data_IF_587222927162
#
_entry.id   IF_587222927162
#
_cell.length_a   1.000
_cell.length_b   1.000
_cell.length_c   1.000
_cell.angle_alpha   90.00
_cell.angle_beta   90.00
_cell.angle_gamma   90.00
#
_symmetry.space_group_name_H-M   'P 1'
#
loop_
_entity.id
_entity.type
_entity.pdbx_description
1 polymer ?
#
# COMPACT_ATOMS: atom_id res chain seq x y z
N UNK A 1 16.60 -5.52 -1.23
CA UNK A 1 16.23 -5.18 -1.86
C UNK A 1 15.71 -3.67 -1.51
N UNK A 2 15.35 -2.42 -2.37
CA UNK A 2 14.81 -0.87 -1.70
C UNK A 2 13.93 -0.88 -2.68
N UNK A 3 12.88 -0.40 -2.59
CA UNK A 3 11.57 0.30 -3.74
C UNK A 3 11.05 1.82 -3.09
N UNK A 4 11.14 2.89 -3.91
CA UNK A 4 10.95 4.27 -3.61
C UNK A 4 9.59 4.51 -3.77
N UNK A 5 8.78 5.12 -2.93
CA UNK A 5 7.32 5.52 -3.35
C UNK A 5 7.51 7.21 -3.33
N UNK A 6 7.47 8.02 -4.10
CA UNK A 6 6.89 10.04 -3.16
C UNK A 6 6.07 9.90 -2.60
N UNK A 7 6.35 10.59 -1.56
CA UNK A 7 5.30 11.12 -0.51
C UNK A 7 4.15 11.80 -1.54
N UNK A 8 2.87 12.00 -0.59
CA UNK A 8 2.00 12.25 -1.37
C UNK A 8 1.67 12.23 -3.01
N UNK A 9 1.90 10.86 -3.60
CA UNK A 9 0.78 10.34 -4.43
C UNK A 9 0.04 9.24 -4.22
N UNK A 10 -0.09 8.68 -2.64
CA UNK A 10 -1.08 8.21 -2.88
C UNK A 10 -2.45 8.36 -2.43
N UNK A 11 -3.11 8.32 -3.45
CA UNK A 11 -4.49 8.88 -3.57
C UNK A 11 -5.65 7.56 -4.54
N UNK A 12 -6.04 6.93 -4.42
CA UNK A 12 -6.98 6.57 -5.62
C UNK A 12 -7.25 7.05 -7.16
N UNK A 13 -6.82 8.08 -7.19
CA UNK A 13 -7.04 8.97 -8.06
C UNK A 13 -5.85 9.68 -8.90
N UNK A 14 -4.63 9.01 -7.96
CA UNK A 14 -2.93 9.61 -8.60
C UNK A 14 -2.75 8.38 -9.37
N UNK A 15 -1.91 8.47 -10.71
CA UNK A 15 -0.50 8.06 -11.07
C UNK A 15 0.67 8.50 -10.83
N UNK A 16 1.34 7.32 -10.15
CA UNK A 16 2.68 7.60 -10.24
C UNK A 16 3.71 6.17 -9.97
N UNK A 17 4.45 6.25 -9.71
CA UNK A 17 5.89 5.67 -10.42
C UNK A 17 6.79 5.24 -8.88
N UNK A 18 6.99 4.11 -8.82
CA UNK A 18 7.62 3.30 -7.91
C UNK A 18 9.36 2.93 -8.36
N UNK A 19 10.25 3.41 -8.15
CA UNK A 19 11.69 3.62 -8.23
C UNK A 19 12.42 2.36 -7.24
N UNK A 20 13.62 1.71 -7.90
CA UNK A 20 14.24 0.92 -7.44
C UNK A 20 15.30 1.67 -6.75
N UNK A 21 16.34 1.22 -6.38
CA UNK A 21 17.44 1.84 -5.24
C UNK A 21 18.41 2.27 -6.62
N UNK A 22 18.66 2.10 -7.68
CA UNK A 22 19.34 2.70 -8.61
C UNK A 22 18.42 4.17 -9.42
N UNK A 23 17.33 4.10 -8.53
CA UNK A 23 16.45 5.00 -8.99
C UNK A 23 15.34 5.35 -10.62
N UNK A 24 15.79 3.72 -10.92
CA UNK A 24 15.13 3.41 -11.92
C UNK A 24 13.47 3.18 -11.60
N UNK A 25 12.97 2.90 -12.84
CA UNK A 25 11.50 2.49 -13.29
C UNK A 25 10.69 1.47 -13.07
N UNK A 26 10.41 0.85 -11.63
CA UNK A 26 10.42 -0.48 -11.53
C UNK A 26 8.98 -1.02 -11.80
N UNK A 27 7.75 0.08 -10.95
CA UNK A 27 6.06 -0.26 -10.89
C UNK A 27 6.07 1.04 -11.84
N UNK A 28 4.83 0.94 -12.12
CA UNK A 28 3.84 1.98 -12.46
C UNK A 28 2.19 1.87 -11.75
N UNK A 29 2.10 2.84 -10.68
CA UNK A 29 0.57 2.70 -10.33
C UNK A 29 -0.50 3.47 -10.70
N UNK A 30 -1.68 3.22 -11.19
CA UNK A 30 -2.94 3.90 -11.62
C UNK A 30 -3.97 3.74 -10.75
N UNK A 31 -4.52 4.89 -10.34
CA UNK A 31 -5.63 5.02 -9.69
C UNK A 31 -6.78 5.03 -11.01
N UNK A 32 -7.89 4.45 -10.65
CA UNK A 32 -9.36 4.58 -11.66
C UNK A 32 -9.88 6.23 -11.12
N UNK A 33 -9.94 6.85 -12.14
CA UNK A 33 -10.44 8.43 -12.10
C UNK A 33 -12.28 8.71 -12.05
N UNK A 34 -12.50 7.27 -12.77
CA UNK A 34 -14.13 7.25 -13.25
C UNK A 34 -14.79 6.15 -12.66
N UNK A 35 -14.52 5.59 -11.88
CA UNK A 35 -15.43 4.67 -11.05
C UNK A 35 -15.52 4.82 -9.87
N UNK A 36 -17.00 4.77 -9.36
CA UNK A 36 -17.02 4.89 -7.83
C UNK A 36 -16.19 3.82 -6.92
N UNK A 37 -15.66 3.24 -8.14
CA UNK A 37 -15.00 1.72 -6.51
C UNK A 37 -13.48 2.30 -6.82
N UNK A 38 -13.02 2.84 -5.29
CA UNK A 38 -11.54 3.08 -5.62
C UNK A 38 -10.60 1.64 -6.36
N UNK A 39 -10.02 1.81 -7.16
CA UNK A 39 -9.30 0.41 -7.65
C UNK A 39 -8.02 1.49 -7.83
N UNK A 40 -6.73 1.20 -7.61
CA UNK A 40 -5.37 0.64 -7.91
C UNK A 40 -4.53 -0.12 -8.82
N UNK A 41 -4.48 0.44 -9.89
CA UNK A 41 -3.62 -0.83 -11.19
C UNK A 41 -2.26 -0.81 -10.62
N UNK A 42 -1.22 -2.24 -10.47
CA UNK A 42 -0.03 -2.16 -10.49
C UNK A 42 0.63 -2.73 -11.44
N UNK A 43 1.10 -1.98 -12.59
CA UNK A 43 2.07 -2.42 -13.98
C UNK A 43 3.00 -2.62 -13.61
N UNK A 44 3.80 -3.37 -14.18
CA UNK A 44 4.99 -3.52 -14.88
C UNK A 44 5.67 -2.50 -15.77
N UNK A 45 7.39 -2.65 -15.56
CA UNK A 45 8.09 -2.02 -17.18
C UNK A 45 7.45 -2.37 -18.69
N UNK A 46 6.64 -3.30 -18.92
CA UNK A 46 5.88 -3.33 -19.94
C UNK A 46 4.68 -2.89 -20.04
N UNK A 47 4.10 -2.26 -19.15
CA UNK A 47 2.86 -2.23 -19.05
C UNK A 47 1.55 -3.02 -18.79
N UNK A 48 2.04 -4.38 -18.55
CA UNK A 48 1.20 -5.28 -18.25
C UNK A 48 0.69 -4.85 -16.81
N UNK A 49 -0.46 -5.41 -16.54
CA UNK A 49 -1.21 -5.29 -15.43
C UNK A 49 -0.62 -6.32 -13.96
N UNK A 50 0.23 -6.29 -13.52
CA UNK A 50 0.40 -7.42 -12.42
C UNK A 50 -0.24 -7.89 -10.59
N UNK A 51 -0.31 -6.65 -10.87
CA UNK A 51 -2.13 -6.86 -9.02
C UNK A 51 -2.52 -5.33 -9.68
N UNK A 52 -3.72 -5.88 -8.63
CA UNK A 52 -4.90 -4.74 -8.43
C UNK A 52 -5.48 -4.50 -6.95
N UNK A 53 -5.55 -3.61 -6.20
CA UNK A 53 -6.00 -3.12 -5.10
C UNK A 53 -7.24 -2.17 -5.30
N UNK A 54 -8.43 -2.89 -4.70
CA UNK A 54 -9.76 -2.32 -4.92
C UNK A 54 -10.61 -2.65 -3.51
N UNK A 55 -11.80 -1.29 -3.29
CA UNK A 55 -12.00 -1.84 -2.06
C UNK A 55 -13.14 -2.21 -1.86
N UNK A 56 -12.90 -3.12 -0.80
CA UNK A 56 -14.85 -3.92 -0.37
C UNK A 56 -15.88 -2.98 -0.41
N UNK A 57 -16.95 -3.42 -1.17
CA UNK A 57 -18.14 -2.25 -0.82
C UNK A 57 -18.82 -3.21 0.48
N UNK A 58 -20.02 -2.09 0.69
CA UNK A 58 -21.02 -2.57 2.09
C UNK A 58 -20.17 -3.07 3.19
N UNK A 59 -18.78 -2.28 3.56
CA UNK A 59 -18.39 -2.47 5.02
C UNK A 59 -18.33 -1.74 5.48
N UNK A 60 -18.41 -1.42 6.84
CA UNK A 60 -18.52 -0.30 7.86
C UNK A 60 -17.33 0.56 7.91
N UNK A 61 -16.31 -0.80 8.30
CA UNK A 61 -15.06 0.30 8.14
C UNK A 61 -14.19 -0.39 6.83
N UNK A 62 -12.94 0.50 6.56
CA UNK A 62 -12.10 0.07 5.42
C UNK A 62 -11.50 -0.57 5.05
N UNK A 63 -11.77 -1.19 3.87
CA UNK A 63 -11.53 -2.52 3.81
C UNK A 63 -10.86 -2.64 1.96
N UNK A 64 -9.93 -3.16 2.44
CA UNK A 64 -9.59 -3.08 0.90
C UNK A 64 -8.81 -4.78 0.08
N UNK A 65 -8.78 -5.17 -0.74
CA UNK A 65 -8.28 -6.39 -1.36
C UNK A 65 -7.25 -6.30 -2.26
N UNK A 66 -6.21 -7.13 -1.79
CA UNK A 66 -4.92 -7.22 -2.77
C UNK A 66 -5.19 -8.24 -3.62
N UNK A 67 -5.14 -8.03 -4.87
CA UNK A 67 -5.27 -9.34 -6.48
C UNK A 67 -3.80 -9.27 -6.76
N UNK A 68 -3.25 -10.53 -6.79
CA UNK A 68 -1.75 -10.22 -7.60
C UNK A 68 -1.80 -11.54 -8.83
N UNK A 69 -2.05 -11.23 -9.99
CA UNK A 69 -1.88 -12.46 -11.30
C UNK A 69 -3.46 -12.99 -10.92
N UNK A 70 -4.60 -12.30 -10.73
CA UNK A 70 -6.07 -12.18 -11.03
C UNK A 70 -6.12 -13.15 -9.30
N UNK A 71 -5.49 -13.42 -8.42
CA UNK A 71 -6.07 -14.32 -7.23
C UNK A 71 -5.89 -13.14 -6.31
N UNK A 72 -6.85 -13.50 -4.97
CA UNK A 72 -6.68 -12.61 -4.05
C UNK A 72 -5.45 -13.07 -2.90
N UNK A 73 -4.59 -12.22 -3.05
CA UNK A 73 -3.38 -12.70 -1.79
C UNK A 73 -3.68 -12.24 -0.23
N UNK A 74 -4.33 -11.02 -0.33
CA UNK A 74 -4.69 -10.75 0.82
C UNK A 74 -5.73 -9.66 1.44
N UNK A 75 -6.11 -9.58 2.41
CA UNK A 75 -7.56 -8.82 2.41
C UNK A 75 -6.89 -7.50 3.39
N UNK A 76 -6.92 -6.55 3.35
CA UNK A 76 -6.20 -5.07 4.35
C UNK A 76 -7.52 -4.51 5.11
N UNK A 77 -7.59 -5.20 6.32
CA UNK A 77 -8.89 -4.26 7.09
C UNK A 77 -8.41 -3.17 8.05
N UNK A 78 -9.04 -2.61 8.44
CA UNK A 78 -8.70 -1.56 9.36
C UNK A 78 -9.72 -1.97 10.72
N UNK A 79 -8.60 -2.33 11.73
CA UNK A 79 -9.36 -2.50 13.01
C UNK A 79 -10.10 -1.30 13.56
N UNK A 80 -11.04 -1.72 14.64
CA UNK A 80 -11.44 -0.16 15.24
C UNK A 80 -10.68 0.04 16.54
N UNK A 81 -10.12 1.25 16.26
CA UNK A 81 -9.29 1.62 17.04
C UNK A 81 -9.46 3.50 17.45
N UNK A 82 -9.22 3.62 18.86
CA UNK A 82 -9.59 5.14 19.30
C UNK A 82 -8.73 6.04 19.13
N UNK A 83 -7.31 5.58 19.34
CA UNK A 83 -6.00 6.95 19.12
C UNK A 83 -5.48 6.32 17.96
N UNK A 84 -4.81 5.26 17.36
CA UNK A 84 -3.76 4.86 16.56
C UNK A 84 -4.17 4.00 15.55
N UNK A 85 -3.91 4.33 14.01
CA UNK A 85 -4.48 3.39 13.00
C UNK A 85 -3.95 1.83 13.31
N UNK A 86 -4.96 1.06 13.22
CA UNK A 86 -4.62 -0.32 13.34
C UNK A 86 -4.89 -1.12 12.07
N UNK A 87 -3.96 -1.94 11.38
CA UNK A 87 -4.86 -2.59 9.95
C UNK A 87 -4.44 -4.26 10.50
N UNK A 88 -4.98 -4.96 10.28
CA UNK A 88 -4.86 -6.37 10.04
C UNK A 88 -5.04 -7.05 8.15
N UNK A 89 -4.02 -7.70 8.25
CA UNK A 89 -4.35 -8.95 7.18
C UNK A 89 -5.37 -10.44 7.27
N UNK A 90 -5.82 -10.02 6.37
CA UNK A 90 -6.41 -11.41 6.54
C UNK A 90 -6.38 -12.10 5.34
N UNK A 91 -6.80 -13.89 4.95
CA UNK A 91 -6.18 -14.62 4.04
C UNK A 91 -5.07 -14.56 3.81
N UNK A 92 -3.85 -14.50 4.46
CA UNK A 92 -2.65 -14.62 4.61
C UNK A 92 -1.83 -14.97 6.11
N UNK A 93 -0.85 -15.33 5.96
CA UNK A 93 -0.20 -15.73 7.00
C UNK A 93 0.77 -14.47 7.64
N UNK A 94 1.02 -13.55 6.62
CA UNK A 94 1.42 -12.54 7.14
C UNK A 94 0.95 -11.20 8.09
N UNK A 95 1.76 -10.92 8.99
CA UNK A 95 1.04 -9.48 10.16
C UNK A 95 1.62 -8.14 9.71
N UNK A 96 1.21 -6.67 9.90
CA UNK A 96 1.72 -6.00 9.89
C UNK A 96 1.69 -4.85 11.23
N UNK A 97 3.07 -4.90 11.87
CA UNK A 97 3.55 -4.29 12.95
C UNK A 97 3.83 -2.59 12.89
N UNK A 98 3.77 -1.79 13.54
CA UNK A 98 3.91 -0.39 13.79
C UNK A 98 3.31 0.81 13.97
N UNK A 99 3.93 2.13 13.55
CA UNK A 99 3.18 3.03 13.61
C UNK A 99 3.29 3.27 12.04
N UNK A 100 1.61 3.22 11.56
CA UNK A 100 1.32 3.79 9.85
C UNK A 100 1.02 5.49 9.55
N UNK A 101 0.84 6.16 11.10
CA UNK A 101 0.69 7.40 10.51
C UNK A 101 1.92 7.79 10.06
N UNK A 102 3.07 7.54 10.74
CA UNK A 102 4.86 8.02 10.61
C UNK A 102 5.22 7.33 9.37
N UNK A 103 4.30 6.27 8.78
CA UNK A 103 4.76 5.16 7.60
C UNK A 103 6.40 4.34 8.24
N UNK A 104 6.27 3.98 9.50
CA UNK A 104 7.23 3.17 10.70
C UNK A 104 6.79 2.05 10.91
N UNK A 105 6.21 0.99 9.96
CA UNK A 105 5.97 -0.12 10.16
C UNK A 105 6.67 -1.36 9.45
N UNK A 106 6.31 -2.25 9.45
CA UNK A 106 7.51 -3.66 9.20
C UNK A 106 6.01 -4.67 8.54
N UNK A 107 6.46 -5.60 7.75
CA UNK A 107 5.89 -6.86 7.63
C UNK A 107 6.58 -7.91 7.78
N UNK A 108 5.18 -9.06 8.31
CA UNK A 108 6.19 -10.27 8.89
C UNK A 108 5.43 -11.25 8.21
N UNK A 109 6.17 -12.33 8.12
CA UNK A 109 5.30 -13.80 7.84
C UNK A 109 5.31 -14.70 9.29
N UNK A 110 5.28 -15.02 10.19
CA UNK A 110 5.34 -15.54 11.39
C UNK A 110 6.44 -14.58 12.03
N UNK A 111 7.71 -15.02 12.61
CA UNK A 111 8.53 -14.31 13.33
C UNK A 111 9.76 -13.59 12.57
N UNK A 112 9.27 -13.62 11.10
CA UNK A 112 10.39 -13.48 9.89
C UNK A 112 10.02 -12.12 9.36
N UNK A 113 10.99 -11.24 9.72
CA UNK A 113 10.74 -10.15 8.76
C UNK A 113 11.29 -9.96 7.58
N UNK A 114 10.04 -9.56 6.62
CA UNK A 114 10.13 -9.15 5.36
C UNK A 114 10.26 -8.22 4.65
N UNK A 115 9.85 -6.75 5.16
CA UNK A 115 9.61 -5.61 4.80
C UNK A 115 9.86 -4.89 5.77
N UNK A 116 10.33 -3.80 6.22
CA UNK A 116 10.59 -2.57 6.81
C UNK A 116 10.22 -0.79 5.46
N UNK A 117 9.63 -0.67 6.03
CA UNK A 117 8.83 1.07 5.79
C UNK A 117 9.19 1.88 6.39
N UNK A 118 10.10 3.00 6.33
CA UNK A 118 10.00 3.93 6.61
C UNK A 118 10.16 5.42 5.77
N UNK A 119 10.24 6.61 6.22
CA UNK A 119 10.46 7.77 5.96
C UNK A 119 11.82 7.85 5.35
N UNK A 120 12.12 8.64 4.30
CA UNK A 120 13.64 8.89 3.28
C UNK A 120 13.80 10.18 3.16
N UNK A 121 14.48 10.94 3.54
CA UNK A 121 14.99 12.27 2.62
C UNK A 121 16.03 12.21 1.45
N UNK A 122 15.02 12.17 -0.18
CA UNK A 122 15.43 12.02 -0.85
C UNK A 122 16.33 13.26 -1.79
N UNK A 123 16.84 13.60 -2.76
CA UNK A 123 17.43 14.54 -3.05
C UNK A 123 16.47 15.33 -3.88
N UNK A 124 15.21 14.52 -4.47
CA UNK A 124 14.10 14.49 -5.06
C UNK A 124 12.78 15.06 -4.40
N UNK A 125 13.17 15.09 -2.88
CA UNK A 125 12.11 15.90 -1.89
C UNK A 125 12.15 14.26 -0.88
N UNK A 126 10.13 14.28 0.02
CA UNK A 126 10.28 13.24 0.83
C UNK A 126 9.33 11.94 -0.12
N UNK A 127 10.48 11.00 0.47
CA UNK A 127 9.83 9.51 0.00
C UNK A 127 10.03 8.53 0.88
N UNK A 128 8.78 7.49 0.67
CA UNK A 128 8.90 6.56 1.44
C UNK A 128 10.21 5.17 0.87
N UNK A 129 10.49 5.18 1.65
CA UNK A 129 11.52 3.85 1.18
C UNK A 129 10.65 2.57 1.71
N UNK A 130 11.05 1.74 1.14
CA UNK A 130 10.15 0.26 1.06
C UNK A 130 12.06 -0.86 1.16
N UNK A 131 12.11 -0.94 2.05
CA UNK A 131 13.65 -2.18 2.66
C UNK A 131 12.49 -3.64 2.60
N UNK A 132 12.98 -4.52 1.42
CA UNK A 132 12.58 -5.74 0.85
C UNK A 132 13.29 -6.16 0.83
N UNK A 133 13.44 -6.84 2.83
CA UNK A 133 13.97 -8.05 2.73
C UNK A 133 14.28 -9.52 2.09
N UNK A 134 12.63 -10.03 1.78
CA UNK A 134 12.83 -11.33 0.83
C UNK A 134 12.12 -10.87 -0.63
N UNK A 135 12.84 -10.84 -1.84
CA UNK A 135 12.48 -10.61 -2.62
C UNK A 135 11.23 -11.14 -3.42
N UNK A 136 10.68 -12.68 -2.64
CA UNK A 136 10.06 -13.39 -3.27
C UNK A 136 8.23 -12.44 -2.82
N UNK A 137 8.88 -11.31 -1.97
CA UNK A 137 7.49 -10.85 -1.57
C UNK A 137 7.38 -9.18 -1.97
N UNK A 138 8.40 -8.82 -2.52
CA UNK A 138 8.39 -7.70 -3.34
C UNK A 138 6.89 -7.04 -3.53
N UNK A 139 6.37 -7.61 -4.72
CA UNK A 139 5.17 -7.23 -5.28
C UNK A 139 3.79 -7.30 -4.54
N UNK A 140 4.25 -8.17 -3.70
CA UNK A 140 2.96 -8.44 -2.06
C UNK A 140 3.30 -7.34 -1.13
N UNK A 141 4.76 -7.36 -0.99
CA UNK A 141 4.97 -6.03 0.11
C UNK A 141 4.27 -4.69 -0.36
N UNK A 142 4.52 -4.21 -1.82
CA UNK A 142 4.26 -2.93 -2.23
C UNK A 142 2.84 -2.78 -2.17
N UNK A 143 1.71 -3.95 -2.61
CA UNK A 143 0.46 -4.18 -2.58
C UNK A 143 0.20 -3.70 -1.27
N UNK A 144 0.64 -4.25 -0.14
CA UNK A 144 -0.21 -4.32 1.17
C UNK A 144 0.28 -2.13 1.63
N UNK A 145 1.44 -2.15 1.06
CA UNK A 145 1.79 -0.57 1.94
C UNK A 145 0.62 0.28 0.91
N UNK A 146 0.67 0.08 -0.71
CA UNK A 146 -0.32 0.90 -0.97
C UNK A 146 -1.72 0.75 -0.82
N UNK A 147 -2.25 -0.49 -0.19
CA UNK A 147 -3.69 -0.43 0.44
C UNK A 147 -3.47 0.07 1.70
N UNK A 148 -2.76 0.01 2.57
CA UNK A 148 -2.60 0.84 3.87
C UNK A 148 -2.94 2.25 3.63
N UNK A 149 -2.26 2.73 2.69
CA UNK A 149 -2.20 4.17 2.44
C UNK A 149 -3.50 4.69 1.65
N UNK A 150 -3.83 4.12 0.90
CA UNK A 150 -5.57 4.04 0.40
C UNK A 150 -6.15 4.09 1.70
N UNK A 151 -6.20 2.91 2.33
CA UNK A 151 -7.30 2.87 3.62
C UNK A 151 -7.06 4.31 4.61
N UNK A 152 -5.84 5.11 5.01
CA UNK A 152 -5.60 5.99 5.60
C UNK A 152 -6.11 7.15 5.10
N UNK A 153 -5.96 7.64 3.14
CA UNK A 153 -6.14 8.33 2.70
C UNK A 153 -8.07 8.31 2.89
N UNK A 154 -8.71 7.31 2.27
CA UNK A 154 -9.96 7.30 2.75
C UNK A 154 -10.44 7.93 4.33
N UNK A 155 -10.24 7.00 4.98
CA UNK A 155 -10.50 7.55 6.49
C UNK A 155 -10.63 8.73 6.80
N UNK A 156 -9.36 9.34 6.47
CA UNK A 156 -9.03 11.56 6.33
C UNK A 156 -10.29 11.82 5.89
N UNK A 157 -10.27 11.73 4.58
CA UNK A 157 -11.82 12.45 4.06
C UNK A 157 -12.73 12.02 4.43
N UNK A 158 -13.25 10.87 4.83
CA UNK A 158 -14.34 10.91 5.95
C UNK A 158 -14.59 11.91 7.36
N UNK A 159 -13.39 11.73 7.59
CA UNK A 159 -13.38 12.90 8.88
C UNK A 159 -13.25 14.47 8.28
N UNK A 160 -13.23 14.76 7.25
CA UNK A 160 -12.82 16.08 6.82
C UNK A 160 -14.43 16.83 5.95
N UNK A 161 -15.43 15.71 5.87
CA UNK A 161 -16.77 15.80 5.48
C UNK A 161 -17.84 15.96 6.45
N UNK A 162 -17.38 15.84 7.78
CA UNK A 162 -18.28 16.25 8.87
C UNK A 162 -18.18 17.50 9.43
N UNK A 163 -17.55 18.78 8.98
CA UNK A 163 -17.45 19.87 9.47
C UNK A 163 -18.31 20.91 8.71
#
# INVERSE_FOLDING_TARGET
>A
MKLYIKQKVFSLTSKFTVKDEAGNDRYFVEGEFFSLRGRLHIMDAQGEEIGQIYRRLMTFLPHFILEIGGEEIAEIVKDFSFFRPKYSLENTSLSVEGDFWSHEYSLYDGDRNIMNIHKEWFTWGDSYELDILDPDYELISLGIVLAIDTAMAAANTASSAST
#
